data_IF_232180887057
#
_entry.id   IF_232180887057
#
_cell.length_a   1.000
_cell.length_b   1.000
_cell.length_c   1.000
_cell.angle_alpha   90.00
_cell.angle_beta   90.00
_cell.angle_gamma   90.00
#
_symmetry.space_group_name_H-M   'P 1'
#
loop_
_entity.id
_entity.type
_entity.pdbx_description
1 polymer ?
#
# COMPACT_ATOMS: atom_id res chain seq x y z
N UNK A 1 10.89 -15.71 3.60
CA UNK A 1 9.77 -16.20 3.15
C UNK A 1 9.74 -15.11 2.08
N UNK A 2 9.22 -15.72 0.70
CA UNK A 2 8.58 -14.52 -0.46
C UNK A 2 6.88 -13.69 0.10
N UNK A 3 6.96 -12.59 -0.08
CA UNK A 3 6.39 -11.88 0.60
C UNK A 3 4.77 -12.08 -0.55
N UNK A 4 3.73 -12.34 -0.02
CA UNK A 4 2.20 -12.43 -0.39
C UNK A 4 1.71 -11.16 -0.92
N UNK A 5 1.63 -11.00 -1.80
CA UNK A 5 1.19 -10.15 -2.40
C UNK A 5 -0.43 -9.93 -2.70
N UNK A 6 -1.01 -9.09 -2.10
CA UNK A 6 -3.16 -9.25 -1.92
C UNK A 6 -3.60 -9.52 -2.83
N UNK A 7 -3.22 -9.04 -4.25
CA UNK A 7 -3.29 -9.30 -5.63
C UNK A 7 -3.45 -10.96 -6.13
N UNK A 8 -1.88 -11.46 -5.62
CA UNK A 8 -1.85 -12.62 -5.95
C UNK A 8 -2.58 -14.06 -4.89
N UNK A 9 -3.46 -13.33 -4.26
CA UNK A 9 -3.74 -14.64 -3.49
C UNK A 9 -5.20 -14.51 -3.94
N UNK A 10 -5.47 -15.89 -3.90
CA UNK A 10 -7.16 -16.32 -4.11
C UNK A 10 -7.91 -16.44 -3.37
N UNK A 11 -9.27 -15.89 -3.23
CA UNK A 11 -10.28 -15.90 -2.28
C UNK A 11 -10.22 -16.66 -1.39
N UNK A 12 -9.89 -18.01 -0.99
CA UNK A 12 -9.91 -19.08 -0.31
C UNK A 12 -8.58 -18.80 0.44
N UNK A 13 -7.28 -18.12 -0.26
CA UNK A 13 -6.40 -18.17 0.42
C UNK A 13 -6.26 -16.60 1.63
N UNK A 14 -7.32 -15.59 0.74
CA UNK A 14 -7.26 -14.77 1.79
C UNK A 14 -8.21 -14.99 2.73
N UNK A 15 -9.44 -15.68 2.40
CA UNK A 15 -10.39 -16.43 3.89
C UNK A 15 -9.31 -17.31 4.80
N UNK A 16 -8.29 -18.01 4.69
CA UNK A 16 -7.20 -18.66 5.66
C UNK A 16 -6.45 -17.80 6.22
N UNK A 17 -6.45 -16.56 5.86
CA UNK A 17 -4.93 -15.65 6.70
C UNK A 17 -6.11 -15.12 7.96
N UNK A 18 -5.63 -15.41 9.44
CA UNK A 18 -5.59 -15.23 10.28
C UNK A 18 -5.48 -13.45 10.58
N UNK A 19 -6.79 -13.24 11.14
CA UNK A 19 -6.74 -11.50 10.96
C UNK A 19 -5.76 -11.05 12.06
N UNK A 20 -5.72 -11.46 13.25
CA UNK A 20 -4.64 -11.44 14.47
C UNK A 20 -3.72 -11.52 14.13
N UNK A 21 -3.26 -12.27 13.11
CA UNK A 21 -1.82 -12.64 12.87
C UNK A 21 -1.47 -12.27 11.53
N UNK A 22 -2.10 -10.99 10.47
CA UNK A 22 -1.92 -10.45 9.35
C UNK A 22 -1.41 -8.94 9.20
N UNK A 23 -0.33 -8.77 9.39
CA UNK A 23 0.03 -7.38 9.41
C UNK A 23 -0.83 -6.85 7.43
N UNK A 24 -0.84 -5.29 7.03
CA UNK A 24 -1.42 -5.66 6.34
C UNK A 24 -0.50 -3.68 5.25
N UNK A 25 0.14 -3.84 4.58
CA UNK A 25 0.66 -2.56 4.25
C UNK A 25 -0.18 -2.06 3.04
N UNK A 26 -0.75 -1.28 3.64
CA UNK A 26 -1.32 -0.13 2.17
C UNK A 26 -0.62 1.15 1.93
N UNK A 27 -0.05 0.75 0.85
CA UNK A 27 1.07 1.79 0.06
C UNK A 27 0.35 3.17 -0.50
N UNK A 28 0.34 4.52 -0.03
CA UNK A 28 -0.57 5.74 -0.58
C UNK A 28 0.41 6.43 -1.17
N UNK A 29 0.43 6.46 -2.52
CA UNK A 29 0.61 7.38 -3.64
C UNK A 29 -0.20 8.38 -4.38
N UNK A 30 0.70 9.74 -4.35
CA UNK A 30 0.25 10.95 -5.66
C UNK A 30 0.35 10.10 -7.26
N UNK A 31 0.27 10.48 -7.74
CA UNK A 31 0.82 10.57 -9.40
C UNK A 31 0.32 12.42 -9.82
N UNK A 32 2.06 12.89 -9.04
CA UNK A 32 2.15 14.21 -9.48
C UNK A 32 3.36 14.42 -10.11
N UNK A 33 3.28 15.83 -10.87
CA UNK A 33 4.50 16.30 -11.45
C UNK A 33 5.27 17.17 -10.29
N UNK A 34 6.84 16.26 -9.85
CA UNK A 34 7.92 16.77 -9.25
C UNK A 34 8.52 17.75 -9.60
N UNK A 35 8.29 18.33 -10.77
CA UNK A 35 8.93 18.99 -11.87
C UNK A 35 9.01 18.48 -13.19
N UNK A 36 9.61 19.21 -13.93
CA UNK A 36 9.78 19.52 -15.34
C UNK A 36 10.52 18.33 -15.95
N UNK A 37 11.47 17.46 -15.09
CA UNK A 37 12.22 16.33 -15.37
C UNK A 37 11.65 14.87 -14.39
N UNK A 38 10.86 14.90 -13.96
CA UNK A 38 10.37 14.10 -12.64
C UNK A 38 8.72 13.17 -13.27
N UNK A 39 8.75 11.78 -14.01
CA UNK A 39 7.55 11.20 -14.47
C UNK A 39 6.69 11.39 -13.07
N UNK A 40 5.67 11.58 -13.78
CA UNK A 40 4.52 11.60 -12.43
C UNK A 40 3.96 10.78 -11.86
N UNK A 41 4.68 8.89 -12.41
CA UNK A 41 4.29 8.13 -11.37
C UNK A 41 5.64 7.75 -10.44
N UNK A 42 6.64 8.54 -10.49
CA UNK A 42 8.02 8.38 -9.53
C UNK A 42 7.72 8.23 -8.26
N UNK A 43 6.47 8.78 -7.54
CA UNK A 43 6.22 8.70 -6.38
C UNK A 43 5.64 7.49 -6.39
N UNK A 44 4.53 6.96 -7.03
CA UNK A 44 4.41 5.71 -6.97
C UNK A 44 4.77 4.49 -7.39
N UNK A 45 5.96 4.47 -7.81
CA UNK A 45 7.17 3.60 -8.08
C UNK A 45 7.93 3.62 -6.92
N UNK A 46 8.30 4.50 -5.99
CA UNK A 46 9.34 4.82 -4.89
C UNK A 46 8.27 3.80 -3.86
N UNK A 47 6.94 4.34 -3.24
CA UNK A 47 5.61 4.30 -2.47
C UNK A 47 5.65 2.47 -2.75
N UNK A 48 5.71 2.04 -4.06
CA UNK A 48 5.46 0.32 -4.17
C UNK A 48 7.45 -0.41 -3.86
N UNK A 49 7.95 0.42 -3.95
CA UNK A 49 9.30 -0.14 -4.05
C UNK A 49 9.32 -0.23 -1.86
N UNK A 50 9.20 1.18 -1.48
CA UNK A 50 9.59 1.09 0.16
C UNK A 50 8.35 -0.06 0.86
N UNK A 51 7.01 0.25 0.00
CA UNK A 51 5.99 -0.91 0.50
C UNK A 51 6.66 -2.36 0.85
N UNK A 52 6.79 -2.62 -0.54
CA UNK A 52 7.72 -4.15 -0.51
C UNK A 52 8.72 -4.40 0.81
N UNK A 53 9.68 -3.42 0.44
CA UNK A 53 11.01 -3.69 1.43
C UNK A 53 10.13 -3.74 2.77
N UNK A 54 9.20 -2.80 3.31
CA UNK A 54 8.96 -3.10 4.76
C UNK A 54 7.65 -4.04 4.65
N UNK A 55 7.11 -5.03 3.76
CA UNK A 55 6.76 -6.41 4.01
C UNK A 55 7.73 -7.50 4.13
N UNK A 56 8.98 -7.18 3.83
CA UNK A 56 10.01 -8.29 3.78
C UNK A 56 10.21 -8.13 5.19
N UNK A 57 11.12 -6.93 5.81
CA UNK A 57 11.32 -6.80 6.68
C UNK A 57 10.66 -7.21 7.84
N UNK A 58 9.44 -6.83 7.75
CA UNK A 58 8.07 -7.56 8.69
C UNK A 58 8.24 -9.00 8.37
N UNK A 59 8.09 -9.51 7.33
CA UNK A 59 8.19 -10.85 7.71
C UNK A 59 9.21 -11.66 7.96
N UNK A 60 10.44 -10.73 7.73
CA UNK A 60 11.88 -11.68 8.03
C UNK A 60 12.40 -11.36 9.72
N UNK A 61 11.47 -10.45 10.37
CA UNK A 61 11.22 -9.71 11.67
C UNK A 61 10.67 -11.07 12.38
N UNK A 62 9.26 -11.70 12.01
CA UNK A 62 8.65 -12.50 12.82
C UNK A 62 9.26 -13.99 12.79
N UNK A 63 9.90 -14.41 11.29
CA UNK A 63 10.56 -15.75 11.44
C UNK A 63 11.61 -16.01 12.66
N UNK A 64 12.33 -15.09 12.91
CA UNK A 64 13.15 -15.40 14.32
C UNK A 64 12.42 -14.85 15.55
N UNK A 65 10.77 -14.64 15.16
CA UNK A 65 10.19 -14.01 17.11
C UNK A 65 9.26 -15.31 17.68
N UNK A 66 8.87 -15.12 18.57
CA UNK A 66 8.01 -16.30 19.28
C UNK A 66 6.44 -16.05 18.24
N UNK A 67 6.12 -15.06 17.67
CA UNK A 67 5.21 -14.36 16.52
C UNK A 67 5.08 -15.37 15.55
N UNK A 68 5.56 -16.80 15.12
CA UNK A 68 5.28 -17.31 14.28
C UNK A 68 3.55 -17.71 13.73
N UNK A 69 3.57 -17.29 12.36
CA UNK A 69 2.35 -17.52 12.01
C UNK A 69 2.17 -15.72 11.48
N UNK A 70 2.66 -14.75 12.39
CA UNK A 70 2.65 -13.40 10.91
C UNK A 70 2.72 -12.96 10.02
N UNK A 71 1.90 -12.74 8.91
CA UNK A 71 1.74 -12.52 7.89
C UNK A 71 1.98 -10.91 7.62
N UNK A 72 3.08 -10.63 6.79
CA UNK A 72 3.12 -8.87 5.63
C UNK A 72 2.25 -9.25 4.62
N UNK A 73 1.38 -8.61 4.20
CA UNK A 73 0.52 -8.58 2.80
C UNK A 73 0.78 -7.04 2.42
N UNK A 74 1.29 -6.90 1.48
CA UNK A 74 1.32 -5.49 0.10
C UNK A 74 0.14 -5.48 -0.60
N UNK A 75 -0.82 -4.46 -0.12
CA UNK A 75 -1.81 -3.93 -0.74
C UNK A 75 -1.55 -3.16 -2.60
N UNK A 76 -1.96 -3.27 -3.23
CA UNK A 76 -1.69 -2.20 -4.48
C UNK A 76 -1.40 -0.45 -3.89
N UNK A 77 -1.04 0.39 -4.13
CA UNK A 77 -0.44 1.94 -4.17
C UNK A 77 -1.74 2.20 -4.19
N UNK A 78 -2.61 2.90 -3.41
CA UNK A 78 -3.79 3.51 -3.85
C UNK A 78 -2.94 4.98 -4.22
N UNK A 79 -4.29 5.16 -5.46
CA UNK A 79 -3.90 6.31 -6.83
C UNK A 79 -5.36 6.72 -7.38
N UNK A 80 -5.66 8.16 -7.05
CA UNK A 80 -4.99 9.50 -6.86
C UNK A 80 -4.95 9.41 -5.55
N UNK A 81 -3.94 10.18 -5.11
CA UNK A 81 -3.37 11.14 -3.84
C UNK A 81 -3.91 12.38 -3.67
N UNK A 82 -3.74 12.97 -2.71
CA UNK A 82 -3.94 14.14 -2.89
C UNK A 82 -2.62 15.44 -2.85
N UNK A 83 -3.47 16.32 -3.96
CA UNK A 83 -2.26 17.69 -4.12
C UNK A 83 -1.98 18.35 -3.19
N UNK A 84 -0.96 18.91 -2.32
CA UNK A 84 -0.79 20.07 -1.45
C UNK A 84 -0.69 21.51 -2.32
N UNK A 85 -0.46 21.56 -3.78
CA UNK A 85 -0.34 22.99 -4.59
C UNK A 85 -1.05 23.30 -5.73
N UNK A 86 -0.85 23.92 -6.46
CA UNK A 86 -1.35 24.12 -7.48
C UNK A 86 -1.61 23.21 -8.61
N UNK A 87 -2.78 22.73 -9.40
CA UNK A 87 -2.64 22.07 -10.05
C UNK A 87 -1.77 21.94 -11.22
N UNK A 88 -1.01 20.96 -11.42
CA UNK A 88 0.21 20.57 -12.52
C UNK A 88 -0.69 19.64 -13.46
N UNK A 89 -0.18 20.27 -14.80
CA UNK A 89 -0.66 19.36 -15.86
C UNK A 89 -0.12 18.06 -16.01
N UNK A 90 -1.10 17.02 -15.90
CA UNK A 90 -0.82 15.79 -16.10
C UNK A 90 -0.82 15.04 -14.38
N UNK A 91 -0.57 16.08 -13.85
CA UNK A 91 -1.10 15.17 -12.28
C UNK A 91 -2.86 15.18 -12.28
N UNK A 92 -2.76 14.08 -11.50
CA UNK A 92 -4.35 13.78 -11.14
C UNK A 92 -4.60 13.51 -9.46
N UNK A 93 -5.64 14.01 -9.19
CA UNK A 93 -5.32 14.31 -7.45
C UNK A 93 -7.26 13.98 -7.13
N UNK A 94 -7.11 13.59 -5.97
CA UNK A 94 -8.40 13.32 -5.51
C UNK A 94 -8.84 14.70 -4.18
N UNK A 95 -10.17 14.95 -4.24
CA UNK A 95 -10.33 16.00 -2.90
C UNK A 95 -10.15 14.99 -1.84
N UNK A 96 -9.58 15.74 -0.51
CA UNK A 96 -9.22 15.35 0.44
C UNK A 96 -10.15 14.42 1.26
N UNK A 97 -11.41 14.68 1.23
CA UNK A 97 -12.55 14.28 1.88
C UNK A 97 -12.98 12.97 1.24
N UNK A 98 -12.89 12.95 -0.30
CA UNK A 98 -13.04 11.57 -0.90
C UNK A 98 -11.25 10.50 -0.60
N UNK A 99 -10.27 11.09 -0.40
CA UNK A 99 -9.50 10.61 0.08
C UNK A 99 -9.22 9.84 1.08
N UNK A 100 -9.56 10.41 2.33
CA UNK A 100 -9.88 10.02 3.74
C UNK A 100 -11.04 9.09 3.65
N UNK A 101 -12.34 8.92 3.05
CA UNK A 101 -13.27 8.23 2.52
C UNK A 101 -13.00 7.07 1.98
N UNK A 102 -12.08 6.87 0.75
CA UNK A 102 -11.53 5.84 0.30
C UNK A 102 -10.50 4.76 1.66
N UNK A 103 -9.58 5.83 2.45
CA UNK A 103 -8.38 5.45 3.00
C UNK A 103 -9.70 4.42 3.91
N UNK A 104 -10.67 5.07 4.60
CA UNK A 104 -11.31 4.35 5.81
C UNK A 104 -12.21 3.48 4.91
N UNK A 105 -12.58 3.58 4.26
CA UNK A 105 -13.16 2.41 3.58
C UNK A 105 -12.64 1.01 3.02
N UNK A 106 -11.27 1.29 3.16
CA UNK A 106 -10.50 0.30 2.82
C UNK A 106 -10.00 -0.33 4.15
N UNK A 107 -9.80 0.64 5.26
CA UNK A 107 -9.35 0.37 6.45
C UNK A 107 -10.50 -0.77 6.99
N UNK A 108 -11.98 -0.82 6.60
CA UNK A 108 -13.17 -1.36 7.02
C UNK A 108 -13.17 -2.27 6.47
N UNK A 109 -13.12 -2.60 5.38
CA UNK A 109 -13.07 -3.69 4.51
C UNK A 109 -12.14 -4.99 4.95
N UNK A 110 -10.84 -4.40 5.45
CA UNK A 110 -9.66 -5.08 6.04
C UNK A 110 -9.73 -5.80 7.41
N UNK A 111 -10.93 -5.36 7.90
CA UNK A 111 -11.51 -6.04 9.68
C UNK A 111 -11.65 -6.89 9.54
#
# INVERSE_FOLDING_TARGET
MPIKKWWRLTPNQIDALDKDKTTVILPLATMGSAGPKTRVWEDYKAVQTDAKRAANDVNNAIAGSPMQGLVAIQLLPFWPGVEPGPAQAGTITLPQNLYEGVVEASCLQLK
#
